data_IF_598747551619
#
_entry.id   IF_598747551619
#
_cell.length_a   1.000
_cell.length_b   1.000
_cell.length_c   1.000
_cell.angle_alpha   90.00
_cell.angle_beta   90.00
_cell.angle_gamma   90.00
#
_symmetry.space_group_name_H-M   'P 1'
#
loop_
_entity.id
_entity.type
_entity.pdbx_description
1 polymer ?
#
# COMPACT_ATOMS: atom_id res chain seq x y z
N UNK A 1 -19.18 6.90 -4.54
CA UNK A 1 -17.88 7.98 -3.25
C UNK A 1 -17.21 7.15 -3.50
N UNK A 2 -16.99 5.61 -4.76
CA UNK A 2 -15.71 4.86 -4.46
C UNK A 2 -14.53 5.59 -5.53
N UNK A 3 -14.84 6.29 -6.53
CA UNK A 3 -14.36 7.05 -7.51
C UNK A 3 -12.80 7.59 -7.16
N UNK A 4 -13.83 8.66 -5.76
CA UNK A 4 -12.53 9.87 -6.04
C UNK A 4 -11.42 8.99 -4.77
N UNK A 5 -11.73 7.98 -4.11
CA UNK A 5 -10.49 7.08 -3.28
C UNK A 5 -9.86 6.32 -4.28
N UNK A 6 -10.28 5.78 -5.58
CA UNK A 6 -9.58 5.06 -6.77
C UNK A 6 -8.52 5.98 -7.84
N UNK A 7 -9.14 6.99 -7.70
CA UNK A 7 -8.33 8.09 -8.24
C UNK A 7 -7.26 8.44 -7.52
N UNK A 8 -7.43 8.84 -6.25
CA UNK A 8 -6.24 9.33 -5.57
C UNK A 8 -4.97 8.42 -5.22
N UNK A 9 -5.21 7.00 -4.90
CA UNK A 9 -4.92 5.96 -5.08
C UNK A 9 -3.97 5.52 -5.99
N UNK A 10 -5.07 6.01 -7.44
CA UNK A 10 -3.77 5.75 -8.76
C UNK A 10 -2.73 7.02 -8.66
N UNK A 11 -3.56 8.04 -8.71
CA UNK A 11 -2.38 9.49 -8.55
C UNK A 11 -1.47 9.52 -7.71
N UNK A 12 -1.22 8.85 -6.45
CA UNK A 12 -0.12 8.51 -5.85
C UNK A 12 0.60 7.13 -6.01
N UNK A 13 0.08 6.17 -7.11
CA UNK A 13 0.96 5.57 -7.26
C UNK A 13 1.56 5.43 -8.31
N UNK A 14 1.17 6.30 -9.33
CA UNK A 14 1.82 7.30 -10.54
C UNK A 14 2.83 7.74 -9.85
N UNK A 15 2.49 9.01 -9.06
CA UNK A 15 3.69 9.67 -8.10
C UNK A 15 5.11 8.79 -7.37
N UNK A 16 4.64 7.65 -7.11
CA UNK A 16 5.51 6.69 -6.59
C UNK A 16 6.39 6.31 -7.71
N UNK A 17 5.69 5.79 -8.71
CA UNK A 17 6.71 5.11 -10.03
C UNK A 17 7.36 6.45 -10.35
N UNK A 18 7.13 7.55 -10.45
CA UNK A 18 8.43 8.37 -11.14
C UNK A 18 9.02 8.93 -10.09
N UNK A 19 9.14 8.12 -8.55
CA UNK A 19 9.86 8.94 -7.31
C UNK A 19 11.73 7.88 -8.07
N UNK A 20 12.44 8.76 -8.41
CA UNK A 20 13.94 8.14 -8.65
C UNK A 20 14.03 7.38 -7.71
N UNK A 21 13.74 7.22 -6.10
CA UNK A 21 14.19 6.59 -4.98
C UNK A 21 13.32 5.28 -5.06
N UNK A 22 12.05 5.47 -5.38
CA UNK A 22 11.55 4.21 -5.69
C UNK A 22 12.23 3.00 -7.09
N UNK A 23 12.30 3.68 -7.76
CA UNK A 23 12.86 3.56 -9.18
C UNK A 23 14.11 2.59 -8.78
N UNK A 24 14.47 2.70 -7.54
CA UNK A 24 16.08 1.97 -7.31
C UNK A 24 15.72 0.57 -6.92
N UNK A 25 14.52 0.21 -6.80
CA UNK A 25 13.58 -1.39 -6.22
C UNK A 25 12.56 -1.87 -7.26
N UNK A 26 13.29 -2.65 -8.23
CA UNK A 26 12.42 -2.94 -9.33
C UNK A 26 10.86 -3.78 -9.01
N UNK A 27 10.90 -4.57 -7.72
CA UNK A 27 9.71 -5.04 -6.99
C UNK A 27 9.03 -4.00 -6.57
N UNK A 28 8.92 -2.66 -6.13
CA UNK A 28 7.86 -1.78 -6.22
C UNK A 28 7.50 -1.34 -7.41
N UNK A 29 8.11 -1.10 -8.31
CA UNK A 29 7.86 -0.52 -9.51
C UNK A 29 6.91 -1.21 -10.11
N UNK A 30 6.95 -2.88 -9.72
CA UNK A 30 6.56 -4.21 -10.24
C UNK A 30 4.96 -3.92 -9.66
N UNK A 31 4.72 -3.91 -8.81
CA UNK A 31 3.79 -3.47 -7.65
C UNK A 31 3.34 -2.87 -7.63
N UNK A 32 3.84 -1.43 -8.36
CA UNK A 32 3.17 -0.36 -8.37
C UNK A 32 2.13 -0.36 -9.71
N UNK A 33 2.93 -1.28 -10.87
CA UNK A 33 2.33 -1.08 -12.06
C UNK A 33 1.20 -2.47 -12.18
N UNK A 34 1.25 -3.42 -11.54
CA UNK A 34 0.30 -4.71 -11.29
C UNK A 34 -0.91 -3.83 -10.48
N UNK A 35 -0.56 -3.18 -9.41
CA UNK A 35 -1.87 -2.58 -8.55
C UNK A 35 -2.86 -1.59 -9.41
N UNK A 36 -1.81 -0.75 -10.12
CA UNK A 36 -2.47 0.42 -11.27
C UNK A 36 -3.45 -0.59 -12.32
N UNK A 37 -2.90 -1.67 -13.10
CA UNK A 37 -3.22 -2.18 -13.83
C UNK A 37 -4.63 -2.73 -13.12
N UNK A 38 -5.02 -3.44 -11.94
CA UNK A 38 -5.81 -4.13 -11.37
C UNK A 38 -6.55 -3.22 -10.84
N UNK A 39 -6.50 -1.63 -10.57
CA UNK A 39 -7.44 -0.81 -10.52
C UNK A 39 -8.32 -0.71 -12.12
N UNK A 40 -7.52 -0.06 -12.67
CA UNK A 40 -8.41 -0.32 -13.77
C UNK A 40 -9.14 -1.31 -14.80
N UNK A 41 -8.68 -2.32 -14.14
CA UNK A 41 -9.62 -3.80 -14.60
C UNK A 41 -10.53 -3.82 -13.71
N UNK A 42 -11.42 -2.79 -13.07
CA UNK A 42 -12.37 -3.26 -12.04
C UNK A 42 -12.32 -4.34 -11.23
N UNK A 43 -11.04 -4.51 -10.53
CA UNK A 43 -10.56 -5.21 -9.30
C UNK A 43 -11.17 -4.19 -8.01
N UNK A 44 -11.77 -4.43 -6.91
CA UNK A 44 -12.25 -3.82 -5.95
C UNK A 44 -11.41 -3.30 -5.38
N UNK A 45 -11.13 -1.89 -4.81
CA UNK A 45 -10.37 -1.16 -4.41
C UNK A 45 -9.66 -1.86 -3.36
N UNK A 46 -10.65 -2.21 -2.34
CA UNK A 46 -10.29 -3.04 -1.69
C UNK A 46 -9.61 -3.91 -1.38
N UNK A 47 -9.63 -4.74 -2.33
CA UNK A 47 -8.35 -5.79 -2.46
C UNK A 47 -6.91 -5.23 -3.60
N UNK A 48 -7.41 -4.34 -4.08
CA UNK A 48 -5.70 -3.44 -4.70
C UNK A 48 -5.05 -2.85 -3.72
N UNK A 49 -5.83 -1.86 -2.53
CA UNK A 49 -5.49 -1.14 -1.06
C UNK A 49 -4.86 -2.27 -0.22
N UNK A 50 -5.27 -3.60 0.04
CA UNK A 50 -4.75 -4.56 1.04
C UNK A 50 -3.54 -5.40 0.32
N UNK A 51 -3.65 -5.64 -1.36
CA UNK A 51 -2.43 -6.21 -1.94
C UNK A 51 -1.41 -4.69 -1.92
N UNK A 52 -1.29 -3.98 -2.15
CA UNK A 52 -0.57 -2.99 -2.30
C UNK A 52 0.15 -2.62 -1.01
N UNK A 53 -0.73 -2.46 0.06
CA UNK A 53 0.00 -2.35 1.55
C UNK A 53 0.69 -3.73 1.86
N UNK A 54 0.19 -5.09 1.49
CA UNK A 54 1.08 -5.82 1.63
C UNK A 54 2.42 -6.07 1.19
N UNK A 55 2.21 -5.29 -0.53
CA UNK A 55 3.10 -5.75 -1.19
C UNK A 55 4.69 -4.85 -0.67
N UNK A 56 4.24 -3.47 0.37
CA UNK A 56 5.37 -2.43 0.40
C UNK A 56 5.68 -2.95 2.10
N UNK A 57 4.90 -3.79 2.81
CA UNK A 57 5.09 -4.11 4.41
C UNK A 57 6.19 -5.63 3.42
N UNK A 58 5.88 -6.53 2.61
CA UNK A 58 7.23 -7.57 2.08
C UNK A 58 8.02 -7.04 1.74
N UNK A 59 8.32 -6.03 1.22
CA UNK A 59 9.74 -4.95 0.75
C UNK A 59 10.38 -4.96 2.37
N UNK A 60 9.53 -4.09 2.57
CA UNK A 60 10.17 -3.43 4.24
C UNK A 60 10.91 -4.34 4.78
N UNK A 61 10.14 -6.05 4.57
CA UNK A 61 10.99 -6.81 5.47
C UNK A 61 12.44 -7.70 4.65
N UNK A 62 12.18 -7.33 3.36
CA UNK A 62 13.36 -7.65 2.90
C UNK A 62 14.61 -6.70 2.26
N UNK A 63 14.29 -5.97 2.22
CA UNK A 63 15.18 -4.61 1.95
C UNK A 63 15.89 -3.94 3.07
N UNK A 64 16.06 -4.64 4.45
CA UNK A 64 17.07 -3.86 5.55
C UNK A 64 15.68 -3.04 6.11
N UNK A 65 14.32 -3.02 6.30
CA UNK A 65 13.76 -2.37 6.94
C UNK A 65 13.49 -1.23 6.66
N UNK A 66 14.09 -0.50 5.12
CA UNK A 66 14.10 0.54 4.22
C UNK A 66 12.94 0.48 2.99
N UNK A 67 11.89 1.71 3.28
CA UNK A 67 11.32 2.07 2.43
C UNK A 67 11.19 3.30 1.92
N UNK A 68 11.16 3.94 0.43
CA UNK A 68 10.73 5.38 -0.24
C UNK A 68 9.62 5.79 0.62
N UNK A 69 9.94 6.93 0.56
CA UNK A 69 8.81 8.02 1.27
C UNK A 69 7.67 7.94 0.61
N UNK A 70 7.36 7.79 -0.82
CA UNK A 70 6.48 7.72 -1.55
C UNK A 70 5.75 6.80 -1.60
N UNK A 71 6.40 5.46 -1.16
CA UNK A 71 5.74 4.15 -0.95
C UNK A 71 5.19 4.46 0.59
N UNK A 72 6.10 4.83 1.56
CA UNK A 72 5.21 5.07 2.90
C UNK A 72 4.16 6.08 3.18
N UNK A 73 4.07 6.90 1.97
CA UNK A 73 2.86 7.63 1.64
C UNK A 73 1.51 6.82 1.68
N UNK A 74 1.23 6.00 0.76
CA UNK A 74 0.65 5.48 -0.07
C UNK A 74 0.08 4.28 1.52
N UNK A 75 1.45 3.81 1.60
CA UNK A 75 1.01 2.89 2.98
C UNK A 75 0.11 3.13 4.01
N UNK A 76 0.39 4.49 4.72
CA UNK A 76 0.25 5.64 5.53
C UNK A 76 -1.81 5.43 4.83
N UNK A 77 -2.15 5.89 3.83
CA UNK A 77 -2.96 6.45 3.34
C UNK A 77 -4.04 5.00 3.47
N UNK A 78 -3.40 3.52 2.42
CA UNK A 78 -4.29 2.44 2.90
C UNK A 78 -4.48 2.13 4.70
N UNK A 79 -3.79 2.06 5.47
CA UNK A 79 -3.77 2.01 6.71
C UNK A 79 -4.80 3.49 7.37
N UNK A 80 -5.35 4.28 7.03
CA UNK A 80 -6.22 5.32 7.36
C UNK A 80 -7.49 4.61 6.42
N UNK A 81 -7.32 4.44 5.79
CA UNK A 81 -8.82 4.24 4.68
C UNK A 81 -9.64 2.36 5.69
N UNK A 82 -8.04 1.88 6.27
CA UNK A 82 -8.60 0.44 7.10
C UNK A 82 -9.13 1.14 8.42
N UNK A 83 -8.52 2.26 9.02
CA UNK A 83 -9.04 2.40 9.95
C UNK A 83 -10.36 2.91 10.01
N UNK A 84 -10.70 3.86 9.28
CA UNK A 84 -12.21 4.33 8.62
C UNK A 84 -13.14 3.70 8.61
N UNK A 85 -13.14 2.41 8.17
CA UNK A 85 -13.79 1.42 8.26
C UNK A 85 -13.97 0.95 6.41
N UNK A 86 -13.18 2.11 5.75
CA UNK A 86 -13.82 1.96 4.53
C UNK A 86 -12.93 0.84 3.72
N UNK A 87 -12.63 0.10 4.33
CA UNK A 87 -12.05 -1.32 3.96
C UNK A 87 -12.26 -2.43 4.75
N UNK A 88 -13.24 -3.25 4.16
CA UNK A 88 -13.95 -4.08 5.13
C UNK A 88 -13.05 -5.18 6.53
N UNK A 89 -12.81 -4.86 7.69
CA UNK A 89 -11.39 -5.05 8.51
C UNK A 89 -11.76 -6.41 8.86
N UNK A 90 -12.84 -7.43 8.55
CA UNK A 90 -13.05 -8.98 8.48
C UNK A 90 -12.23 -9.55 8.34
N UNK A 91 -11.97 -10.00 7.33
CA UNK A 91 -10.98 -9.95 6.11
C UNK A 91 -9.83 -9.81 5.88
N UNK A 92 -9.22 -8.42 6.14
CA UNK A 92 -8.18 -7.20 6.36
C UNK A 92 -7.82 -8.61 7.87
N UNK A 93 -7.94 -8.72 9.27
CA UNK A 93 -7.78 -8.53 10.17
C UNK A 93 -7.41 -10.06 10.41
N UNK A 94 -7.90 -11.02 9.98
CA UNK A 94 -7.40 -12.35 9.85
C UNK A 94 -5.72 -13.00 9.18
N UNK A 95 -6.25 -12.20 7.81
CA UNK A 95 -4.63 -11.89 7.16
C UNK A 95 -3.87 -11.11 8.15
N UNK A 96 -3.82 -9.85 8.52
CA UNK A 96 -2.89 -8.79 9.26
C UNK A 96 -2.37 -9.51 10.54
N UNK A 97 -3.29 -9.94 11.05
CA UNK A 97 -2.77 -10.78 12.30
C UNK A 97 -1.33 -11.28 12.58
N UNK A 98 -0.56 -12.09 11.20
CA UNK A 98 0.53 -12.72 11.09
C UNK A 98 1.21 -11.74 11.03
N UNK A 99 1.15 -10.63 10.61
CA UNK A 99 2.39 -9.60 10.33
C UNK A 99 2.51 -8.20 11.01
N UNK A 100 1.71 -8.33 12.11
CA UNK A 100 2.30 -6.52 12.92
C UNK A 100 1.01 -6.03 12.54
N UNK A 101 0.10 -6.13 11.53
CA UNK A 101 -0.84 -4.92 10.76
C UNK A 101 -2.10 -4.32 11.38
N UNK A 102 -2.53 -5.34 12.15
CA UNK A 102 -3.87 -6.00 12.84
C UNK A 102 -3.73 -5.26 14.30
N UNK A 103 -2.57 -4.62 14.97
CA UNK A 103 -2.57 -5.14 16.37
C UNK A 103 -1.65 -3.68 16.87
N UNK A 104 -0.47 -2.65 15.80
CA UNK A 104 0.21 -2.01 15.93
C UNK A 104 0.60 -0.93 15.07
N UNK A 105 0.61 0.18 15.03
CA UNK A 105 1.14 1.22 13.61
C UNK A 105 2.41 0.78 13.64
N UNK A 106 2.56 0.66 12.78
CA UNK A 106 4.53 0.13 12.24
C UNK A 106 4.77 1.58 12.43
N UNK A 107 5.43 1.62 13.60
CA UNK A 107 6.27 2.85 13.74
C UNK A 107 7.48 2.95 12.83
N UNK A 108 7.17 3.24 11.91
CA UNK A 108 8.55 4.12 11.23
C UNK A 108 9.23 5.02 11.47
N UNK A 109 9.80 4.65 12.55
CA UNK A 109 10.55 5.26 13.85
C UNK A 109 11.13 6.30 13.09
N UNK A 110 11.74 7.44 13.98
CA UNK A 110 12.66 8.75 13.65
C UNK A 110 13.50 8.53 13.93
N UNK A 111 14.75 8.75 12.30
CA UNK A 111 16.34 8.79 12.66
C UNK A 111 16.35 10.32 12.35
#
# INVERSE_FOLDING_TARGET
MSEIKENKLMSMMSKAYDNVEVRKFPDLIDLLLKCATELNNEVPYSKVAVKLGRGISDHYMKNKRTVPTAMLNIYNFIQDEVRDGHIDNATLRQKELGYGLAATPIMFGPF
#
